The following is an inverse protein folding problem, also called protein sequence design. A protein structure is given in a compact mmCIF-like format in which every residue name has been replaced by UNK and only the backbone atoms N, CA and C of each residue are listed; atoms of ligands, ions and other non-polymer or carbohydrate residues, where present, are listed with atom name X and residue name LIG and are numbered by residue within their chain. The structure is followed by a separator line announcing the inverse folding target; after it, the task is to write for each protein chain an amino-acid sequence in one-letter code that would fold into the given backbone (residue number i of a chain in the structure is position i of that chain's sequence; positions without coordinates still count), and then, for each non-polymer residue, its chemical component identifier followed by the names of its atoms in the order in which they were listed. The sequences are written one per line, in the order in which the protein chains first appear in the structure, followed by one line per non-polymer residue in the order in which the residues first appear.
data_IF_232974064971
#
_entry.id   IF_232974064971
#
_cell.length_a   1.000
_cell.length_b   1.000
_cell.length_c   1.000
_cell.angle_alpha   90.00
_cell.angle_beta   90.00
_cell.angle_gamma   90.00
#
_symmetry.space_group_name_H-M   'P 1'
#
loop_
_entity.id
_entity.type
_entity.pdbx_description
1 polymer ?
#
# COMPACT_ATOMS: atom_id res chain seq x y z
N UNK A 1 3.37 16.41 -13.26
CA UNK A 1 3.98 17.01 -11.87
C UNK A 1 3.58 16.42 -10.55
N UNK A 2 2.94 15.79 -10.44
CA UNK A 2 2.81 15.07 -8.47
C UNK A 2 3.79 14.06 -8.57
N UNK A 3 3.53 13.37 -9.46
CA UNK A 3 5.06 12.36 -9.95
C UNK A 3 6.56 13.08 -9.21
N UNK A 4 7.05 13.70 -9.62
CA UNK A 4 8.27 14.30 -9.63
C UNK A 4 8.50 15.20 -8.20
N UNK A 5 7.19 15.64 -7.52
CA UNK A 5 7.27 16.35 -6.29
C UNK A 5 7.19 15.02 -5.21
N UNK A 6 6.57 14.16 -5.71
CA UNK A 6 6.20 13.22 -4.55
C UNK A 6 7.67 12.31 -4.66
N UNK A 7 8.31 12.08 -5.60
CA UNK A 7 9.40 11.32 -5.43
C UNK A 7 10.78 12.15 -5.04
N UNK A 8 10.39 13.43 -5.37
CA UNK A 8 11.73 14.56 -4.65
C UNK A 8 11.43 14.66 -3.24
N UNK A 9 10.39 14.97 -2.87
CA UNK A 9 9.75 14.65 -1.12
C UNK A 9 10.19 13.08 -0.13
N UNK A 10 10.18 11.76 -1.10
CA UNK A 10 10.36 10.96 -0.58
C UNK A 10 11.63 10.53 -0.51
N UNK A 11 12.16 11.12 -1.42
CA UNK A 11 13.98 11.45 -1.26
C UNK A 11 14.36 12.17 0.09
N UNK A 12 13.62 13.42 0.24
CA UNK A 12 14.14 14.24 1.34
C UNK A 12 14.27 13.91 2.79
N UNK A 13 13.45 12.37 2.61
CA UNK A 13 12.96 11.92 3.72
C UNK A 13 13.65 10.44 3.97
N UNK A 14 14.50 10.43 3.10
CA UNK A 14 15.32 9.03 3.00
C UNK A 14 14.66 7.44 2.64
N UNK A 15 13.46 8.11 1.73
CA UNK A 15 12.77 6.90 1.30
C UNK A 15 13.40 5.87 0.59
N UNK A 16 13.34 4.46 0.65
CA UNK A 16 13.74 3.82 -0.24
C UNK A 16 12.97 3.99 -1.97
N UNK A 17 13.68 4.03 -3.15
CA UNK A 17 12.34 4.07 -4.00
C UNK A 17 13.40 3.62 -5.10
N UNK A 18 12.10 2.41 -5.58
CA UNK A 18 12.74 1.31 -6.29
C UNK A 18 12.06 1.64 -7.64
N UNK A 19 12.32 1.09 -9.02
CA UNK A 19 11.51 1.21 -10.65
C UNK A 19 12.32 0.01 -10.91
N UNK A 20 11.11 -0.42 -11.94
CA UNK A 20 11.10 -1.59 -12.71
C UNK A 20 10.55 -1.34 -14.25
N UNK A 21 10.75 -2.32 -15.02
CA UNK A 21 10.59 -2.26 -16.36
C UNK A 21 10.63 -3.67 -16.85
N UNK A 22 9.49 -3.93 -17.80
CA UNK A 22 9.45 -4.89 -18.07
C UNK A 22 10.29 -5.33 -19.72
N UNK A 23 10.96 -6.52 -19.87
CA UNK A 23 11.77 -6.74 -21.53
C UNK A 23 11.45 -5.92 -22.51
N UNK A 24 12.02 -4.91 -23.22
CA UNK A 24 11.76 -4.95 -24.21
C UNK A 24 13.19 -4.67 -25.25
N UNK A 25 12.74 -4.94 -26.26
CA UNK A 25 14.13 -4.94 -27.43
C UNK A 25 14.74 -3.26 -27.79
N UNK A 26 13.69 -2.45 -27.35
CA UNK A 26 14.30 -1.09 -27.33
C UNK A 26 15.10 -0.40 -26.19
N UNK A 27 14.74 -1.36 -24.67
CA UNK A 27 15.66 -0.80 -23.86
C UNK A 27 17.02 -1.02 -23.79
N UNK A 28 17.57 -2.53 -24.65
CA UNK A 28 18.76 -2.85 -24.52
C UNK A 28 19.60 -1.47 -25.18
N UNK A 29 19.03 -0.75 -26.35
CA UNK A 29 19.80 0.74 -26.85
C UNK A 29 20.07 1.88 -26.33
N UNK A 30 19.26 1.49 -25.12
CA UNK A 30 19.62 2.38 -23.73
C UNK A 30 20.16 1.95 -22.86
N UNK A 31 20.71 0.79 -22.49
CA UNK A 31 21.62 -0.10 -21.18
C UNK A 31 20.44 -0.23 -20.60
N UNK A 32 18.80 -0.38 -20.64
CA UNK A 32 18.04 -0.49 -19.58
C UNK A 32 17.62 -1.73 -20.02
N UNK A 33 17.74 -2.90 -18.69
CA UNK A 33 17.70 -4.30 -18.26
C UNK A 33 16.14 -4.50 -18.07
N UNK A 34 15.15 -4.47 -18.83
CA UNK A 34 14.02 -5.70 -18.22
C UNK A 34 13.97 -6.54 -17.46
N UNK A 35 13.40 -6.83 -15.81
CA UNK A 35 12.94 -7.82 -15.27
C UNK A 35 14.66 -7.59 -14.47
N UNK A 36 14.83 -6.63 -14.39
CA UNK A 36 15.58 -5.68 -12.89
C UNK A 36 15.31 -4.64 -12.07
N UNK A 37 15.77 -4.79 -11.05
CA UNK A 37 15.20 -3.73 -10.24
C UNK A 37 15.92 -2.96 -9.85
N UNK A 38 15.49 -1.37 -10.28
CA UNK A 38 16.54 -0.49 -10.16
C UNK A 38 16.56 0.64 -8.67
N UNK A 39 17.55 0.65 -8.44
CA UNK A 39 17.05 1.89 -6.91
C UNK A 39 17.12 3.03 -7.11
N UNK A 40 16.10 4.43 -6.77
CA UNK A 40 15.98 5.76 -6.99
C UNK A 40 16.69 6.47 -6.02
N UNK A 41 18.09 6.45 -5.73
CA UNK A 41 19.09 6.92 -4.99
C UNK A 41 19.77 8.68 -5.88
N UNK A 42 19.40 8.55 -7.22
CA UNK A 42 20.18 8.88 -7.92
C UNK A 42 20.74 7.78 -8.92
N UNK A 43 19.86 6.88 -9.92
CA UNK A 43 20.18 5.50 -10.24
C UNK A 43 21.20 5.43 -11.09
N UNK A 44 21.82 4.16 -10.88
CA UNK A 44 22.88 3.37 -11.55
C UNK A 44 22.83 2.00 -12.77
N UNK A 45 23.15 2.25 -13.68
CA UNK A 45 24.03 1.54 -14.70
C UNK A 45 23.90 2.46 -15.96
N UNK A 46 25.16 2.32 -16.61
CA UNK A 46 25.43 3.54 -18.05
C UNK A 46 24.53 3.51 -18.60
N UNK A 47 23.62 5.04 -18.24
CA UNK A 47 22.36 5.61 -19.45
C UNK A 47 23.69 6.18 -20.55
N UNK A 48 22.74 6.06 -22.03
CA UNK A 48 23.70 6.03 -23.04
C UNK A 48 22.72 7.36 -24.01
N UNK A 49 22.07 8.05 -23.01
CA UNK A 49 21.33 9.24 -23.79
C UNK A 49 21.53 10.40 -23.40
N UNK A 50 20.57 11.97 -23.09
CA UNK A 50 20.40 12.80 -22.42
C UNK A 50 21.09 12.36 -21.04
N UNK A 51 22.01 13.21 -20.35
CA UNK A 51 22.76 13.19 -18.89
C UNK A 51 23.67 11.90 -18.76
N UNK A 52 23.48 11.06 -19.73
CA UNK A 52 24.81 10.41 -19.32
C UNK A 52 25.86 10.86 -18.68
N UNK A 53 27.05 10.08 -18.52
CA UNK A 53 28.57 10.65 -18.14
C UNK A 53 29.68 11.14 -18.90
N UNK A 54 28.67 10.85 -20.27
CA UNK A 54 29.48 11.61 -21.18
C UNK A 54 28.46 12.55 -22.26
N UNK A 55 27.72 13.11 -21.87
CA UNK A 55 26.50 13.53 -22.39
C UNK A 55 27.29 15.23 -21.89
N UNK A 56 26.87 16.07 -23.47
CA UNK A 56 27.76 17.18 -23.49
C UNK A 56 26.75 18.10 -22.71
N UNK A 57 25.59 17.45 -22.54
CA UNK A 57 24.59 18.55 -21.31
C UNK A 57 25.01 19.57 -20.01
N UNK A 58 25.85 18.26 -20.04
CA UNK A 58 26.61 18.65 -18.48
C UNK A 58 27.64 19.94 -18.61
N UNK A 59 27.81 20.41 -19.83
CA UNK A 59 28.53 21.65 -20.18
C UNK A 59 27.61 22.79 -19.93
N UNK A 60 26.69 22.87 -19.73
CA UNK A 60 25.51 23.79 -19.53
C UNK A 60 24.85 23.82 -17.51
N UNK A 61 25.83 23.06 -17.26
CA UNK A 61 25.60 22.93 -15.50
C UNK A 61 27.11 23.56 -15.30
N UNK A 62 26.73 24.58 -14.00
CA UNK A 62 28.13 25.50 -13.72
C UNK A 62 28.63 23.62 -12.68
N UNK A 63 30.17 24.10 -12.30
CA UNK A 63 31.03 23.27 -11.90
C UNK A 63 30.67 23.42 -10.35
N UNK A 64 29.81 24.10 -10.12
CA UNK A 64 29.91 24.11 -8.09
C UNK A 64 28.47 22.91 -7.92
N UNK A 65 27.55 23.42 -9.49
CA UNK A 65 26.54 22.53 -9.41
C UNK A 65 26.73 20.66 -8.98
N UNK A 66 27.54 20.94 -10.06
CA UNK A 66 27.62 19.21 -10.16
C UNK A 66 29.04 18.60 -9.38
N UNK A 67 29.62 19.53 -8.24
CA UNK A 67 30.03 19.67 -7.34
C UNK A 67 29.33 18.84 -6.14
N UNK A 68 28.00 20.05 -5.74
CA UNK A 68 27.12 19.04 -4.80
C UNK A 68 26.39 18.44 -5.35
N UNK A 69 26.35 17.98 -6.59
CA UNK A 69 25.45 16.47 -7.20
C UNK A 69 26.25 15.15 -7.42
N UNK A 70 27.44 15.39 -6.72
CA UNK A 70 28.22 14.39 -6.30
C UNK A 70 28.72 13.49 -7.24
N UNK A 71 28.59 13.91 -8.43
CA UNK A 71 28.60 13.36 -9.51
C UNK A 71 29.92 12.53 -10.37
N UNK A 72 29.81 10.96 -9.53
CA UNK A 72 30.92 9.77 -9.80
C UNK A 72 30.66 9.63 -11.58
N UNK A 73 31.54 9.12 -11.83
CA UNK A 73 32.00 8.70 -13.29
C UNK A 73 31.97 7.28 -13.23
N UNK A 74 31.58 6.37 -13.40
CA UNK A 74 31.69 5.43 -14.02
C UNK A 74 31.58 3.92 -12.73
N UNK A 75 30.74 4.57 -11.83
CA UNK A 75 29.79 3.90 -10.62
C UNK A 75 28.91 3.07 -10.78
N UNK A 76 28.74 2.70 -11.88
CA UNK A 76 26.97 2.71 -11.97
C UNK A 76 25.56 3.48 -12.17
N UNK A 77 25.80 4.30 -11.46
CA UNK A 77 24.93 5.75 -11.37
C UNK A 77 25.21 6.52 -12.89
N UNK A 78 23.69 6.95 -12.95
CA UNK A 78 23.19 7.97 -14.15
C UNK A 78 21.94 8.71 -13.98
N UNK A 79 21.99 9.81 -14.67
CA UNK A 79 21.29 10.67 -14.79
C UNK A 79 20.54 10.59 -15.74
N UNK A 80 19.03 10.60 -16.14
CA UNK A 80 18.09 10.62 -16.98
C UNK A 80 16.98 11.69 -16.66
N UNK A 81 16.56 11.95 -17.78
CA UNK A 81 15.01 13.13 -17.72
C UNK A 81 13.77 12.22 -16.83
N UNK A 82 13.29 13.43 -16.31
CA UNK A 82 11.93 12.83 -15.99
C UNK A 82 10.97 12.23 -17.32
N UNK A 83 10.85 12.77 -17.88
CA UNK A 83 10.63 12.24 -19.58
C UNK A 83 10.94 10.67 -19.95
N UNK A 84 12.60 10.59 -20.08
CA UNK A 84 12.39 9.71 -20.23
C UNK A 84 12.26 8.35 -19.40
N UNK A 85 12.19 8.54 -17.74
CA UNK A 85 11.82 7.80 -16.55
C UNK A 85 10.24 7.44 -16.91
N UNK A 86 9.40 8.36 -17.18
CA UNK A 86 8.05 8.06 -17.21
C UNK A 86 7.62 6.91 -19.09
N UNK A 87 8.80 7.54 -19.90
CA UNK A 87 8.52 6.32 -20.97
C UNK A 87 9.38 4.67 -20.59
N UNK A 88 10.39 5.02 -19.98
CA UNK A 88 11.21 3.85 -20.26
C UNK A 88 10.80 2.34 -18.96
N UNK A 89 10.42 3.11 -17.45
CA UNK A 89 9.86 2.36 -16.65
C UNK A 89 8.38 2.08 -16.44
N UNK A 90 8.35 1.05 -16.24
CA UNK A 90 6.85 0.60 -16.11
C UNK A 90 6.03 1.16 -14.64
N UNK A 91 6.75 0.80 -13.41
CA UNK A 91 6.67 1.22 -11.90
C UNK A 91 7.54 2.00 -11.35
N UNK A 92 7.20 2.41 -10.15
CA UNK A 92 7.80 2.87 -8.98
C UNK A 92 6.97 2.57 -7.83
N UNK A 93 8.57 1.87 -7.10
CA UNK A 93 8.23 1.73 -5.66
C UNK A 93 8.30 2.61 -4.44
N UNK A 94 7.63 3.28 -3.85
CA UNK A 94 8.74 4.05 -2.68
C UNK A 94 7.69 3.63 -1.03
N UNK A 95 9.10 3.01 -0.24
CA UNK A 95 9.18 2.57 0.49
C UNK A 95 9.29 4.06 1.64
N UNK A 96 8.50 3.96 2.74
CA UNK A 96 8.17 5.15 3.41
C UNK A 96 8.29 4.05 4.94
N UNK A 97 9.22 4.71 6.34
CA UNK A 97 9.47 4.63 7.09
C UNK A 97 8.49 4.28 8.30
N UNK A 98 7.96 5.04 8.40
CA UNK A 98 6.76 5.46 8.50
C UNK A 98 5.44 6.10 8.15
N UNK A 99 4.22 5.85 8.64
CA UNK A 99 2.52 6.73 7.86
C UNK A 99 2.82 7.93 7.87
N UNK A 100 3.76 8.61 9.03
CA UNK A 100 4.05 10.11 8.88
C UNK A 100 4.77 10.70 8.00
N UNK A 101 5.97 9.81 7.88
CA UNK A 101 6.92 9.98 6.66
C UNK A 101 6.05 10.38 5.56
N UNK A 102 5.25 9.29 5.06
CA UNK A 102 3.93 9.28 3.85
C UNK A 102 3.00 10.86 3.81
N UNK A 103 2.81 10.99 5.25
CA UNK A 103 1.89 12.21 5.44
C UNK A 103 3.19 13.27 5.08
N UNK A 104 4.12 13.95 5.37
CA UNK A 104 4.56 14.88 5.33
C UNK A 104 5.34 14.86 3.72
N UNK A 105 5.32 13.80 3.09
CA UNK A 105 6.29 13.77 1.67
C UNK A 105 4.45 14.61 0.56
N UNK A 106 3.25 14.33 1.42
CA UNK A 106 2.05 14.85 0.71
C UNK A 106 1.71 16.28 1.13
N UNK A 107 2.74 17.17 1.75
CA UNK A 107 2.58 18.34 2.45
C UNK A 107 1.23 18.55 3.44
N UNK A 108 1.57 17.10 4.03
CA UNK A 108 0.14 17.31 5.19
C UNK A 108 1.20 17.47 6.64
N UNK A 109 1.65 18.67 6.94
CA UNK A 109 2.41 18.95 8.14
C UNK A 109 1.66 18.61 9.45
N UNK A 110 -0.08 18.47 9.85
CA UNK A 110 -0.62 18.18 10.85
C UNK A 110 -1.75 16.85 10.92
N UNK A 111 -1.27 16.20 9.99
CA UNK A 111 -1.84 14.67 9.58
C UNK A 111 -0.64 13.24 10.38
N UNK A 112 -1.70 12.98 11.76
CA UNK A 112 -0.86 12.03 12.75
C UNK A 112 -1.62 10.67 11.60
N UNK A 113 -0.50 9.65 11.49
CA UNK A 113 -0.92 9.14 10.57
C UNK A 113 -1.02 7.75 12.35
N UNK A 114 -2.55 7.10 12.09
CA UNK A 114 -2.75 6.16 13.45
C UNK A 114 -2.13 5.09 12.49
N UNK A 115 -1.23 3.71 13.16
CA UNK A 115 -1.12 2.22 12.61
C UNK A 115 -1.71 1.29 13.71
N UNK A 116 -2.57 0.79 12.74
CA UNK A 116 -2.98 -1.14 13.79
C UNK A 116 -2.63 -2.00 12.62
N UNK A 117 -2.25 -3.15 13.63
CA UNK A 117 -1.55 -4.61 13.04
C UNK A 117 -2.09 -5.86 13.37
N UNK A 118 -2.17 -6.72 13.15
CA UNK A 118 -3.04 -8.01 13.35
C UNK A 118 -2.13 -8.66 12.55
N UNK A 119 -1.71 -9.86 13.44
CA UNK A 119 -1.50 -11.37 12.86
C UNK A 119 -2.88 -12.19 12.34
N UNK A 120 -2.66 -13.26 11.61
CA UNK A 120 -3.87 -13.86 11.45
C UNK A 120 -3.26 -15.46 10.39
N UNK A 121 -4.61 -15.91 10.01
CA UNK A 121 -4.23 -17.19 9.49
C UNK A 121 -5.20 -17.65 8.51
N UNK A 122 -5.37 -18.26 7.24
CA UNK A 122 -6.31 -19.01 6.84
C UNK A 122 -6.06 -20.66 6.85
N UNK A 123 -6.94 -21.37 7.83
CA UNK A 123 -7.09 -22.79 8.31
C UNK A 123 -8.04 -23.60 7.34
N UNK A 124 -7.31 -24.35 6.52
CA UNK A 124 -8.39 -25.01 5.44
C UNK A 124 -9.74 -25.38 6.56
N UNK A 125 -10.73 -25.63 5.65
CA UNK A 125 -12.26 -26.43 6.22
C UNK A 125 -12.47 -25.01 7.38
N UNK A 126 -11.83 -24.47 8.00
CA UNK A 126 -12.27 -23.84 8.86
C UNK A 126 -12.35 -22.22 8.34
N UNK A 127 -11.10 -21.33 8.85
CA UNK A 127 -10.69 -20.15 8.00
C UNK A 127 -10.30 -19.58 6.53
N UNK A 128 -9.87 -20.70 5.90
CA UNK A 128 -9.87 -20.33 4.32
C UNK A 128 -11.20 -20.55 3.97
N UNK A 129 -12.18 -19.41 4.22
CA UNK A 129 -13.26 -19.35 3.02
C UNK A 129 -12.97 -18.67 1.66
N UNK A 130 -11.82 -18.16 1.48
CA UNK A 130 -11.93 -17.50 -0.25
C UNK A 130 -12.82 -16.53 -0.22
N UNK A 131 -12.84 -16.18 -1.87
CA UNK A 131 -13.58 -15.06 -2.29
C UNK A 131 -15.25 -15.65 -2.57
N UNK A 132 -15.54 -17.22 -2.18
CA UNK A 132 -16.72 -17.50 -2.40
C UNK A 132 -17.78 -17.23 -1.98
N UNK A 133 -18.87 -16.93 -2.25
CA UNK A 133 -20.14 -16.24 -1.58
C UNK A 133 -20.43 -17.12 -0.32
N UNK A 134 -20.37 -18.74 -0.52
CA UNK A 134 -21.03 -19.55 0.38
C UNK A 134 -20.19 -19.77 1.36
N UNK A 135 -18.84 -19.53 1.18
CA UNK A 135 -17.62 -19.98 2.42
C UNK A 135 -17.16 -18.59 3.03
N UNK A 136 -17.37 -16.94 2.50
CA UNK A 136 -16.80 -16.16 2.13
C UNK A 136 -16.71 -15.55 4.09
N UNK A 137 -17.97 -15.57 4.82
CA UNK A 137 -18.51 -15.66 5.89
C UNK A 137 -17.35 -16.28 7.19
N UNK A 138 -16.44 -17.15 6.36
CA UNK A 138 -15.76 -17.72 7.61
C UNK A 138 -14.34 -17.19 7.55
N UNK A 139 -13.93 -16.50 6.44
CA UNK A 139 -12.65 -16.03 6.63
C UNK A 139 -12.47 -15.54 8.21
N UNK A 140 -11.32 -15.12 9.13
CA UNK A 140 -10.87 -14.09 9.66
C UNK A 140 -11.66 -12.56 9.52
N UNK A 141 -12.64 -12.35 10.56
CA UNK A 141 -13.01 -10.50 10.67
C UNK A 141 -12.07 -9.87 11.52
N UNK A 142 -12.13 -8.42 11.29
CA UNK A 142 -11.70 -7.46 11.99
C UNK A 142 -12.86 -6.01 11.83
N UNK A 143 -12.90 -5.77 13.62
CA UNK A 143 -13.77 -4.12 13.33
C UNK A 143 -12.59 -3.90 13.29
N UNK A 144 -12.78 -2.82 12.71
CA UNK A 144 -12.44 -1.61 12.21
C UNK A 144 -12.94 0.26 12.74
N UNK A 145 -12.57 0.27 13.44
CA UNK A 145 -13.33 1.54 13.89
C UNK A 145 -12.03 3.02 13.63
N UNK A 146 -13.11 4.02 13.13
CA UNK A 146 -12.51 5.24 12.30
C UNK A 146 -12.61 6.11 13.49
N UNK A 147 -12.31 7.32 13.86
CA UNK A 147 -12.67 8.19 14.49
C UNK A 147 -12.55 9.28 14.46
N UNK A 148 -13.54 10.22 14.71
CA UNK A 148 -13.57 11.35 13.88
C UNK A 148 -12.73 12.69 14.79
N UNK A 149 -12.11 13.20 14.17
CA UNK A 149 -10.87 13.65 15.79
C UNK A 149 -12.01 15.01 16.27
N UNK A 150 -13.24 15.46 15.33
CA UNK A 150 -13.90 16.81 15.51
C UNK A 150 -14.98 16.13 16.58
N UNK A 151 -15.07 14.86 16.98
CA UNK A 151 -16.54 14.46 17.22
C UNK A 151 -16.40 14.97 19.03
N UNK A 152 -15.56 15.44 19.35
CA UNK A 152 -15.72 15.69 21.13
C UNK A 152 -16.01 17.42 21.02
N UNK A 153 -15.70 17.96 19.32
CA UNK A 153 -16.03 19.51 19.50
C UNK A 153 -17.41 19.71 18.58
N UNK A 154 -17.89 18.81 18.02
CA UNK A 154 -19.05 18.63 17.51
C UNK A 154 -20.38 18.54 18.83
N UNK A 155 -21.13 19.86 18.66
CA UNK A 155 -22.51 19.20 19.48
C UNK A 155 -23.39 18.42 18.67
N UNK A 156 -24.55 17.79 19.12
CA UNK A 156 -25.01 16.82 18.31
C UNK A 156 -26.22 17.28 17.37
N UNK A 157 -25.96 18.85 17.51
CA UNK A 157 -26.96 18.97 17.10
C UNK A 157 -26.84 20.19 15.68
N UNK A 158 -24.96 20.05 15.42
CA UNK A 158 -24.52 20.71 14.21
C UNK A 158 -24.19 19.96 13.25
N UNK A 159 -25.38 19.19 12.46
CA UNK A 159 -25.41 18.37 11.50
C UNK A 159 -24.27 18.71 9.90
N UNK A 160 -24.52 20.47 10.22
CA UNK A 160 -23.75 21.30 8.83
C UNK A 160 -22.92 20.56 8.29
N UNK A 161 -21.69 19.92 9.04
CA UNK A 161 -20.63 19.95 8.37
C UNK A 161 -20.67 18.87 7.32
N UNK A 162 -19.94 18.54 6.50
CA UNK A 162 -20.13 17.56 5.73
C UNK A 162 -18.87 16.56 6.07
N UNK A 163 -19.13 15.04 5.99
CA UNK A 163 -18.59 13.82 6.48
C UNK A 163 -17.40 13.71 5.79
N UNK A 164 -16.13 14.26 6.55
CA UNK A 164 -14.70 13.62 6.21
C UNK A 164 -14.31 12.56 6.36
N UNK A 165 -13.77 12.70 5.25
CA UNK A 165 -13.06 10.81 4.84
C UNK A 165 -11.85 11.22 5.18
N UNK A 166 -10.72 10.26 5.08
CA UNK A 166 -9.40 10.16 5.42
C UNK A 166 -9.07 8.92 4.97
N UNK A 167 -7.81 9.38 4.45
CA UNK A 167 -7.04 8.40 3.51
C UNK A 167 -6.87 7.21 4.50
N UNK A 168 -7.15 6.04 4.18
CA UNK A 168 -6.52 4.65 4.88
C UNK A 168 -5.94 3.64 4.03
N UNK A 169 -4.79 3.26 4.31
CA UNK A 169 -3.86 2.38 3.34
C UNK A 169 -4.23 1.08 4.23
N UNK A 170 -4.34 0.16 3.55
CA UNK A 170 -4.89 -1.75 3.60
C UNK A 170 -3.46 -2.35 3.10
N UNK A 171 -2.55 -2.79 3.96
CA UNK A 171 -1.64 -4.19 3.62
C UNK A 171 -2.05 -4.93 4.10
N UNK A 172 -2.08 -6.34 3.09
CA UNK A 172 -2.23 -7.57 3.57
C UNK A 172 -0.59 -8.66 2.90
N UNK A 173 0.23 -8.71 3.57
CA UNK A 173 0.92 -9.74 3.67
C UNK A 173 0.77 -10.97 3.92
N UNK A 174 1.11 -12.63 2.87
CA UNK A 174 1.24 -13.51 3.54
C UNK A 174 2.99 -13.73 3.87
N UNK A 175 2.95 -14.69 4.98
CA UNK A 175 4.19 -14.98 5.69
C UNK A 175 5.08 -16.60 5.03
N UNK A 176 6.12 -16.35 5.71
CA UNK A 176 7.18 -17.80 5.25
C UNK A 176 6.64 -18.18 3.83
N UNK A 177 6.13 -18.06 2.80
CA UNK A 177 6.10 -18.37 1.46
C UNK A 177 7.42 -19.06 0.95
N UNK A 178 8.46 -18.09 0.96
CA UNK A 178 9.84 -18.35 0.56
C UNK A 178 10.58 -19.53 1.43
N UNK A 179 10.36 -19.22 2.46
CA UNK A 179 11.35 -20.33 3.24
C UNK A 179 10.70 -21.76 3.47
N UNK A 180 8.89 -21.91 3.24
CA UNK A 180 8.17 -23.31 2.53
C UNK A 180 8.23 -23.22 1.44
N UNK A 181 9.36 -23.08 0.47
CA UNK A 181 9.59 -22.96 -0.75
C UNK A 181 8.24 -22.89 -2.35
N UNK A 182 7.18 -22.52 -1.12
CA UNK A 182 5.75 -22.24 -1.97
C UNK A 182 5.86 -21.18 -2.64
N UNK A 183 4.86 -20.87 -3.67
CA UNK A 183 4.53 -19.67 -4.30
C UNK A 183 3.69 -18.82 -3.62
N UNK A 184 3.90 -17.74 -3.94
CA UNK A 184 2.58 -16.74 -2.90
C UNK A 184 1.30 -17.12 -3.50
N UNK A 185 0.10 -17.45 -2.99
CA UNK A 185 -1.06 -16.74 -2.80
C UNK A 185 -1.75 -15.67 -3.55
N UNK A 186 -2.84 -15.49 -4.20
CA UNK A 186 -3.56 -14.69 -4.50
C UNK A 186 -4.84 -14.10 -2.82
N UNK A 187 -4.06 -12.91 -2.99
CA UNK A 187 -4.72 -12.38 -1.60
C UNK A 187 -5.39 -10.85 -1.62
N UNK A 188 -6.36 -10.77 -0.79
CA UNK A 188 -6.92 -9.45 -0.88
C UNK A 188 -7.65 -9.21 0.23
N UNK A 189 -8.18 -7.97 0.67
CA UNK A 189 -9.06 -7.09 1.71
C UNK A 189 -10.42 -6.92 1.16
N UNK A 190 -11.36 -7.15 1.90
CA UNK A 190 -12.76 -6.90 1.59
C UNK A 190 -13.20 -5.78 2.99
N UNK A 191 -13.51 -4.28 2.81
CA UNK A 191 -13.94 -3.29 3.88
C UNK A 191 -15.47 -3.27 3.61
N UNK A 192 -16.09 -3.70 4.43
CA UNK A 192 -17.95 -3.49 4.71
C UNK A 192 -18.56 -2.46 5.84
N UNK A 193 -19.09 -1.29 4.98
CA UNK A 193 -19.24 -0.27 6.62
C UNK A 193 -20.59 -1.20 7.28
N UNK A 194 -20.24 -0.74 8.43
CA UNK A 194 -21.53 -0.91 9.56
C UNK A 194 -22.54 0.53 9.83
N UNK A 195 -23.54 -0.32 9.52
CA UNK A 195 -25.12 0.35 9.29
C UNK A 195 -24.62 1.47 10.75
N UNK A 196 -25.06 2.65 10.45
CA UNK A 196 -25.58 3.10 11.74
C UNK A 196 -27.10 2.75 12.61
N UNK A 197 -26.57 2.51 13.99
CA UNK A 197 -27.35 1.69 15.03
C UNK A 197 -27.18 0.28 14.69
N UNK A 198 -26.58 -0.41 13.93
CA UNK A 198 -26.15 -1.65 13.98
C UNK A 198 -25.42 -1.81 15.27
N UNK A 199 -26.01 -2.68 15.94
CA UNK A 199 -24.96 -3.30 17.31
C UNK A 199 -23.45 -4.27 16.65
N UNK A 200 -22.63 -4.09 16.95
CA UNK A 200 -21.56 -5.05 16.81
C UNK A 200 -20.43 -5.04 17.63
N UNK A 201 -20.75 -6.52 17.92
CA UNK A 201 -20.40 -7.37 18.87
C UNK A 201 -18.82 -7.85 18.56
N UNK A 202 -18.27 -8.10 19.28
CA UNK A 202 -16.85 -9.20 19.34
C UNK A 202 -17.00 -10.21 18.79
N UNK A 203 -18.00 -10.69 17.43
CA UNK A 203 -18.46 -12.03 17.16
C UNK A 203 -18.60 -11.30 15.57
N UNK A 204 -17.83 -12.98 14.75
CA UNK A 204 -18.06 -12.55 13.59
C UNK A 204 -19.08 -12.57 12.95
N UNK A 205 -19.67 -11.55 12.05
CA UNK A 205 -20.76 -11.30 10.66
C UNK A 205 -21.55 -12.66 10.50
N UNK A 206 -22.84 -13.13 10.23
CA UNK A 206 -23.16 -14.03 9.91
C UNK A 206 -22.74 -13.86 8.14
N UNK A 207 -23.30 -14.88 7.60
CA UNK A 207 -23.37 -15.20 5.82
C UNK A 207 -24.61 -14.08 5.62
N UNK A 208 -25.53 -13.72 6.39
CA UNK A 208 -26.37 -12.87 5.95
C UNK A 208 -26.09 -11.34 5.84
N UNK A 209 -25.01 -11.44 6.72
CA UNK A 209 -24.81 -9.75 6.47
C UNK A 209 -23.94 -9.38 5.42
N UNK A 210 -22.81 -10.58 4.81
CA UNK A 210 -22.31 -10.10 3.60
C UNK A 210 -23.15 -10.29 2.62
N UNK A 211 -23.90 -11.44 2.52
CA UNK A 211 -25.14 -11.03 1.64
C UNK A 211 -25.87 -9.93 0.73
N UNK A 212 -25.99 -9.46 2.58
CA UNK A 212 -26.97 -7.92 2.46
C UNK A 212 -26.12 -6.62 2.26
N UNK A 213 -24.98 -6.82 2.16
CA UNK A 213 -23.64 -5.78 2.50
C UNK A 213 -22.98 -5.27 1.33
N UNK A 214 -22.78 -4.08 0.99
CA UNK A 214 -21.59 -3.71 -0.28
C UNK A 214 -20.79 -3.37 0.19
N UNK A 215 -19.24 -4.82 -0.19
CA UNK A 215 -18.10 -4.29 0.12
C UNK A 215 -17.88 -3.52 -0.95
N UNK A 216 -16.70 -2.23 0.08
CA UNK A 216 -15.26 -1.40 -0.74
C UNK A 216 -14.50 -2.61 -1.60
N UNK A 217 -14.30 -3.00 -2.54
CA UNK A 217 -13.88 -4.52 -2.44
C UNK A 217 -12.28 -3.63 -3.69
N UNK A 218 -11.21 -4.26 -3.28
CA UNK A 218 -9.79 -4.45 -4.35
C UNK A 218 -10.10 -5.26 -5.08
N UNK A 219 -9.67 -4.91 -6.00
CA UNK A 219 -9.08 -5.79 -7.54
C UNK A 219 -7.55 -6.76 -6.66
N UNK A 220 -7.66 -7.91 -7.21
CA UNK A 220 -6.87 -8.90 -6.82
C UNK A 220 -5.27 -8.33 -7.82
N UNK A 221 -4.73 -8.57 -7.04
CA UNK A 221 -3.26 -7.74 -7.97
C UNK A 221 -1.97 -8.60 -8.50
N UNK A 222 -2.72 -10.28 -8.50
CA UNK A 222 -1.90 -11.37 -8.92
C UNK A 222 -1.30 -12.13 -7.60
N UNK A 223 -0.51 -12.82 -7.45
CA UNK A 223 0.33 -13.92 -6.64
C UNK A 223 1.36 -13.03 -6.37
N UNK A 224 1.09 -11.41 -5.59
CA UNK A 224 2.01 -11.08 -4.74
C UNK A 224 2.39 -11.29 -3.15
N UNK A 225 3.68 -11.20 -2.70
CA UNK A 225 3.53 -11.20 -1.25
C UNK A 225 3.02 -10.28 -0.42
N UNK A 226 2.60 -9.50 -1.21
CA UNK A 226 1.72 -8.53 0.10
C UNK A 226 0.64 -7.59 -0.77
N UNK A 227 -0.45 -7.57 -0.68
CA UNK A 227 -1.34 -6.43 -1.59
C UNK A 227 -1.42 -4.99 -0.73
N UNK A 228 -1.45 -4.52 -1.01
CA UNK A 228 -1.90 -2.81 -0.54
C UNK A 228 -3.06 -1.75 -1.45
N UNK A 229 -3.58 -1.56 -0.38
CA UNK A 229 -5.01 -0.80 -1.21
C UNK A 229 -4.93 0.59 -0.18
N UNK A 230 -5.30 1.80 -1.24
CA UNK A 230 -5.82 3.01 -0.72
C UNK A 230 -6.95 3.20 -0.73
N UNK A 231 -7.67 3.69 0.21
CA UNK A 231 -9.44 3.87 0.25
C UNK A 231 -9.13 5.55 0.53
N UNK A 232 -10.56 6.25 0.99
CA UNK A 232 -10.80 7.29 1.65
C UNK A 232 -12.53 6.99 2.05
N UNK A 233 -11.96 6.78 3.58
CA UNK A 233 -13.04 6.11 4.34
C UNK A 233 -13.61 7.00 5.12
N UNK A 234 -14.91 7.46 5.49
CA UNK A 234 -15.33 8.52 6.39
C UNK A 234 -14.94 7.59 8.01
N UNK A 235 -15.29 8.69 9.00
CA UNK A 235 -15.17 7.87 10.45
C UNK A 235 -16.52 7.27 10.51
N UNK A 236 -16.24 5.63 11.04
CA UNK A 236 -17.31 5.17 11.27
C UNK A 236 -16.54 3.48 11.69
N UNK A 237 -17.73 2.53 12.08
CA UNK A 237 -17.52 1.19 11.93
C UNK A 237 -17.38 0.26 10.74
N UNK A 238 -16.69 -0.44 10.26
CA UNK A 238 -16.05 -1.49 9.24
C UNK A 238 -15.51 -2.77 10.03
N UNK A 239 -16.13 -3.97 8.83
CA UNK A 239 -15.69 -4.97 8.95
C UNK A 239 -14.65 -5.05 7.85
N UNK A 240 -13.85 -5.33 8.58
CA UNK A 240 -12.79 -6.16 7.46
C UNK A 240 -12.09 -7.34 7.29
N UNK A 241 -12.34 -7.86 6.25
CA UNK A 241 -12.31 -9.77 6.18
C UNK A 241 -10.68 -9.45 5.15
N UNK A 242 -9.80 -10.35 5.57
CA UNK A 242 -8.20 -10.61 4.72
C UNK A 242 -8.96 -11.89 3.71
N UNK A 243 -9.03 -12.11 2.63
CA UNK A 243 -9.14 -13.29 2.46
C UNK A 243 -8.31 -13.80 1.14
N UNK A 244 -8.13 -15.25 0.74
CA UNK A 244 -7.77 -15.86 -0.38
C UNK A 244 -8.24 -15.67 -1.63
N UNK A 245 -8.36 -15.52 -2.55
CA UNK A 245 -8.96 -16.04 -4.34
C UNK A 245 -9.72 -17.13 -4.14
N UNK A 246 -8.94 -18.43 -3.99
CA UNK A 246 -9.49 -19.45 -3.88
C UNK A 246 -10.00 -20.04 -2.32
N UNK A 247 -10.63 -20.34 -1.77
CA UNK A 247 -11.62 -21.33 -0.88
C UNK A 247 -10.33 -22.50 -0.31
N UNK A 248 -10.17 -22.51 0.89
CA UNK A 248 -9.13 -23.81 1.24
C UNK A 248 -7.89 -23.56 1.19
N UNK A 249 -7.36 -22.33 0.42
CA UNK A 249 -6.13 -22.26 0.73
C UNK A 249 -5.46 -21.35 1.85
N UNK A 250 -4.25 -22.17 2.59
CA UNK A 250 -3.50 -21.84 3.52
C UNK A 250 -2.48 -21.07 3.63
N UNK A 251 -2.54 -20.27 4.61
CA UNK A 251 -1.46 -19.50 4.89
C UNK A 251 -1.54 -18.68 5.71
N UNK A 252 -0.91 -18.02 6.94
CA UNK A 252 -0.38 -16.77 7.96
C UNK A 252 -0.54 -15.67 6.95
N UNK A 253 -1.04 -14.65 7.64
CA UNK A 253 -0.77 -13.46 7.21
C UNK A 253 -0.46 -12.30 8.05
N UNK A 254 0.04 -11.19 7.53
CA UNK A 254 0.32 -10.18 8.77
C UNK A 254 -0.90 -8.80 8.11
N UNK A 255 -1.75 -8.54 8.78
CA UNK A 255 -2.59 -7.53 8.07
C UNK A 255 -2.46 -5.75 8.91
N UNK A 256 -2.36 -5.00 7.82
CA UNK A 256 -1.69 -3.38 8.43
C UNK A 256 -2.86 -2.87 8.40
N UNK A 257 -3.27 -1.74 9.12
CA UNK A 257 -4.29 -0.63 8.42
C UNK A 257 -3.56 0.51 8.91
N UNK A 258 -3.54 1.71 8.39
CA UNK A 258 -2.85 3.08 8.35
C UNK A 258 -4.27 3.91 7.63
N UNK A 259 -3.96 4.94 8.82
CA UNK A 259 -5.27 6.13 8.64
C UNK A 259 -4.84 7.21 8.81
N UNK A 260 -5.16 8.58 8.43
CA UNK A 260 -4.94 9.73 8.94
C UNK A 260 -5.87 10.44 9.93
N UNK A 261 -6.96 9.31 10.51
CA UNK A 261 -7.52 9.04 11.61
C UNK A 261 -6.72 8.43 13.13
N UNK A 262 -7.54 8.79 14.28
CA UNK A 262 -7.04 7.89 14.78
C UNK A 262 -7.82 6.25 14.77
N UNK A 263 -7.53 5.35 14.71
CA UNK A 263 -8.19 4.22 14.21
C UNK A 263 -8.05 2.68 15.53
N UNK A 264 -8.74 1.85 15.64
CA UNK A 264 -8.57 0.91 16.57
C UNK A 264 -9.08 -0.49 15.98
N UNK A 265 -8.42 -1.84 15.85
CA UNK A 265 -8.50 -2.80 15.39
C UNK A 265 -8.83 -3.97 16.30
N UNK A 266 -9.84 -4.66 15.94
CA UNK A 266 -10.10 -5.76 17.22
C UNK A 266 -10.17 -7.12 16.16
N UNK A 267 -9.63 -8.40 16.66
CA UNK A 267 -10.13 -9.59 15.77
C UNK A 267 -11.12 -9.65 16.47
N UNK A 268 -12.39 -9.99 15.69
CA UNK A 268 -13.81 -10.63 15.83
C UNK A 268 -13.25 -12.57 15.94
N UNK A 269 -13.65 -12.98 17.31
CA UNK A 269 -13.58 -14.10 18.25
C UNK A 269 -15.11 -14.82 17.88
N UNK A 270 -15.03 -15.76 17.82
CA UNK A 270 -16.18 -16.82 17.61
C UNK A 270 -16.37 -17.55 19.39
N UNK A 271 -17.30 -17.13 20.49
CA UNK A 271 -17.69 -17.87 21.55
C UNK A 271 -16.81 -18.95 21.46
N UNK A 272 -15.60 -18.99 22.22
CA UNK A 272 -15.34 -20.62 22.92
C UNK A 272 -16.98 -21.10 23.76
N UNK A 273 -17.42 -22.29 23.15
CA UNK A 273 -18.40 -22.47 24.11
C UNK A 273 -18.04 -23.70 24.82
N UNK A 274 -17.66 -23.23 26.02
CA UNK A 274 -17.70 -23.49 27.79
C UNK A 274 -18.36 -24.43 27.45
#
# INVERSE_FOLDING_TARGET
MKLFTTVERSLQQNCLITTSTRERPELKKVNIFGGHEYTVTKVANEWNGEWSDKSAKWKTVSDERIKKLNIVKEDGEFWMDIKHFVNYFDDISICYQSANDFAASQNQEESFWTTVCQHGEWIREFTAGGSDKETFYRNPQYLLTIEDPRSNELNDEDSSYPEKSFNTIVGLMQKHSRVLGRGNISVSAAIFPVPAGMDVTQHPMPKSFFDNSKAIKNNYSGMKRETIFNHSLSAGKYVLVPHTWKPQQEAEFFLRVFSEAAITMTCMKQIDEA
#
